data_IF_913416787027
#
_entry.id   IF_913416787027
#
_cell.length_a   1.000
_cell.length_b   1.000
_cell.length_c   1.000
_cell.angle_alpha   90.00
_cell.angle_beta   90.00
_cell.angle_gamma   90.00
#
_symmetry.space_group_name_H-M   'P 1'
#
loop_
_entity.id
_entity.type
_entity.pdbx_description
1 polymer ?
#
# COMPACT_ATOMS: atom_id res chain seq x y z
N UNK A 1 -18.25 16.75 -8.35
CA UNK A 1 -18.38 15.44 -8.28
C UNK A 1 -18.50 14.94 -6.85
N UNK A 2 -19.34 14.28 -6.89
CA UNK A 2 -19.60 13.71 -5.22
C UNK A 2 -18.76 13.22 -4.54
N UNK A 3 -18.61 14.31 -3.15
CA UNK A 3 -17.65 13.86 -1.98
C UNK A 3 -18.30 12.53 -1.58
N UNK A 4 -18.15 11.35 -1.94
CA UNK A 4 -18.71 10.07 -1.56
C UNK A 4 -17.81 10.20 -0.25
N UNK A 5 -18.04 10.15 0.96
CA UNK A 5 -17.55 10.59 2.16
C UNK A 5 -16.80 8.99 2.42
N UNK A 6 -15.53 9.34 2.65
CA UNK A 6 -14.18 7.93 2.54
C UNK A 6 -13.94 8.22 3.84
N UNK A 7 -14.55 6.84 4.17
CA UNK A 7 -14.48 6.54 5.71
C UNK A 7 -13.21 5.39 5.92
N UNK A 8 -12.33 5.42 6.86
CA UNK A 8 -11.20 4.88 6.79
C UNK A 8 -11.72 3.92 8.42
N UNK A 9 -11.59 2.57 8.03
CA UNK A 9 -11.98 1.63 8.93
C UNK A 9 -10.25 1.03 9.65
N UNK A 10 -10.27 1.44 11.04
CA UNK A 10 -8.81 0.75 11.10
C UNK A 10 -8.94 -0.28 12.22
N UNK A 11 -8.17 -1.51 11.45
CA UNK A 11 -8.04 -3.40 12.24
C UNK A 11 -6.73 -3.21 12.65
N UNK A 12 -6.76 -4.43 13.09
CA UNK A 12 -5.26 -4.96 13.96
C UNK A 12 -5.23 -6.36 13.33
N UNK A 13 -3.84 -6.81 13.21
CA UNK A 13 -3.95 -7.85 12.94
C UNK A 13 -3.55 -8.96 14.34
N UNK A 14 -4.10 -10.28 14.20
CA UNK A 14 -3.39 -10.93 15.73
C UNK A 14 -1.76 -11.19 15.13
N UNK A 15 -1.26 -11.95 16.27
CA UNK A 15 -0.38 -12.18 15.89
C UNK A 15 0.05 -13.07 15.25
N UNK A 16 0.95 -12.66 14.04
CA UNK A 16 1.06 -13.53 12.75
C UNK A 16 1.99 -14.51 13.33
N UNK A 17 2.26 -16.34 12.16
CA UNK A 17 3.45 -16.68 12.84
C UNK A 17 4.67 -16.74 11.80
N UNK A 18 6.07 -16.91 12.55
CA UNK A 18 7.20 -16.62 11.96
C UNK A 18 6.89 -16.48 10.75
N UNK A 19 6.84 -17.93 9.87
CA UNK A 19 6.72 -17.52 8.66
C UNK A 19 5.64 -16.73 7.76
N UNK A 20 4.62 -15.99 8.24
CA UNK A 20 4.00 -15.29 7.48
C UNK A 20 4.69 -14.26 8.60
N UNK A 21 5.14 -13.61 9.30
CA UNK A 21 6.23 -12.47 9.54
C UNK A 21 6.94 -12.21 8.62
N UNK A 22 8.12 -13.28 7.92
CA UNK A 22 9.12 -13.28 7.00
C UNK A 22 8.89 -13.24 5.54
N UNK A 23 7.49 -13.77 5.50
CA UNK A 23 6.70 -13.44 3.87
C UNK A 23 6.49 -11.38 3.69
N UNK A 24 5.84 -11.40 4.88
CA UNK A 24 4.98 -10.40 4.40
C UNK A 24 5.98 -9.01 4.64
N UNK A 25 7.55 -9.64 5.49
CA UNK A 25 8.68 -8.78 5.38
C UNK A 25 9.17 -8.65 4.19
N UNK A 26 9.71 -9.56 3.36
CA UNK A 26 10.18 -9.54 2.01
C UNK A 26 9.18 -9.01 0.97
N UNK A 27 7.60 -9.52 1.24
CA UNK A 27 6.78 -8.18 0.69
C UNK A 27 7.28 -6.74 0.59
N UNK A 28 7.24 -6.30 2.16
CA UNK A 28 7.42 -4.89 2.69
C UNK A 28 9.04 -4.38 2.14
N UNK A 29 9.77 -5.32 2.28
CA UNK A 29 10.82 -4.62 1.42
C UNK A 29 10.78 -4.57 0.07
N UNK A 30 10.17 -5.60 -0.58
CA UNK A 30 10.36 -5.42 -2.39
C UNK A 30 9.61 -3.75 -2.35
N UNK A 31 8.32 -4.02 -1.66
CA UNK A 31 7.38 -2.64 -1.72
C UNK A 31 8.13 -1.35 -1.51
N UNK A 32 8.90 -1.45 -0.60
CA UNK A 32 9.44 -0.36 -0.39
C UNK A 32 10.57 0.37 -1.52
N UNK A 33 11.33 -1.23 -1.88
CA UNK A 33 12.21 -0.84 -2.73
C UNK A 33 11.64 -0.67 -4.21
N UNK A 34 10.64 -0.85 -4.39
CA UNK A 34 10.06 -0.65 -5.69
C UNK A 34 9.53 0.97 -5.53
N UNK A 35 8.82 1.54 -4.52
CA UNK A 35 8.76 2.49 -4.20
C UNK A 35 9.65 3.61 -4.70
N UNK A 36 11.10 3.39 -3.42
CA UNK A 36 12.13 4.17 -3.81
C UNK A 36 12.84 4.12 -5.24
N UNK A 37 12.37 2.89 -5.32
CA UNK A 37 12.97 3.43 -6.84
C UNK A 37 12.11 4.21 -8.39
N UNK A 38 10.67 4.07 -8.16
CA UNK A 38 9.94 4.60 -8.77
C UNK A 38 10.24 6.40 -8.44
N UNK A 39 10.35 6.63 -7.01
CA UNK A 39 10.61 8.09 -6.66
C UNK A 39 11.56 8.27 -7.36
N UNK A 40 12.94 7.89 -7.38
CA UNK A 40 14.35 8.12 -7.75
C UNK A 40 13.76 8.81 -9.41
N UNK A 41 13.31 7.64 -10.02
CA UNK A 41 12.20 7.83 -12.03
C UNK A 41 12.15 9.22 -11.66
N UNK A 42 11.34 9.22 -11.19
CA UNK A 42 9.79 10.55 -11.40
C UNK A 42 10.91 11.69 -10.81
N UNK A 43 11.55 12.01 -9.75
CA UNK A 43 12.21 13.02 -9.27
C UNK A 43 13.55 13.27 -10.40
N UNK A 44 14.16 12.47 -11.06
CA UNK A 44 15.32 12.62 -12.59
C UNK A 44 14.36 13.56 -13.39
N UNK A 45 13.54 12.84 -13.67
CA UNK A 45 12.94 12.85 -14.88
C UNK A 45 11.85 13.92 -14.98
N UNK A 46 11.58 14.60 -13.80
CA UNK A 46 10.42 15.67 -13.67
C UNK A 46 9.15 15.26 -13.82
N UNK A 47 8.79 13.68 -14.20
CA UNK A 47 7.48 13.52 -14.50
C UNK A 47 6.13 13.85 -13.14
N UNK A 48 5.45 14.21 -14.04
CA UNK A 48 3.96 14.97 -13.09
C UNK A 48 3.07 14.00 -13.56
N UNK A 49 2.87 13.64 -14.54
CA UNK A 49 1.57 12.78 -15.36
C UNK A 49 1.79 11.55 -14.66
N UNK A 50 0.65 10.82 -14.49
CA UNK A 50 0.72 9.30 -13.68
C UNK A 50 1.00 8.36 -14.92
N UNK A 51 0.06 8.40 -16.25
CA UNK A 51 0.52 7.42 -17.31
C UNK A 51 1.59 7.57 -17.48
N UNK A 52 2.62 8.50 -17.50
CA UNK A 52 3.73 8.91 -17.84
C UNK A 52 5.33 8.20 -16.98
N UNK A 53 4.49 8.69 -16.33
CA UNK A 53 5.55 7.56 -14.54
C UNK A 53 5.23 6.07 -15.33
N UNK A 54 3.99 5.83 -15.39
CA UNK A 54 3.58 4.25 -15.62
C UNK A 54 5.02 4.03 -16.90
N UNK A 55 4.30 4.58 -18.08
CA UNK A 55 4.69 4.04 -19.49
C UNK A 55 6.56 4.14 -19.46
N UNK A 56 7.44 5.12 -18.46
CA UNK A 56 8.34 5.62 -18.46
C UNK A 56 9.22 4.33 -17.73
N UNK A 57 8.76 3.43 -16.50
CA UNK A 57 8.83 3.10 -15.59
C UNK A 57 8.16 1.38 -16.02
N UNK A 58 7.74 0.98 -16.85
CA UNK A 58 7.10 -0.01 -16.73
C UNK A 58 8.12 -0.80 -17.08
N UNK A 59 9.27 -0.82 -18.28
CA UNK A 59 9.77 -2.42 -18.73
C UNK A 59 10.83 -2.45 -17.83
N UNK A 60 11.43 -1.54 -17.31
CA UNK A 60 12.57 -1.91 -16.57
C UNK A 60 11.67 -2.58 -14.87
N UNK A 61 10.48 -1.73 -14.40
CA UNK A 61 10.31 -2.51 -13.47
C UNK A 61 9.60 -3.84 -13.46
N UNK A 62 9.23 -4.18 -14.22
CA UNK A 62 8.62 -5.61 -14.37
C UNK A 62 10.01 -6.64 -14.97
N UNK A 63 10.86 -6.38 -14.93
CA UNK A 63 12.41 -7.32 -15.09
C UNK A 63 12.79 -6.92 -13.53
N UNK A 64 12.69 -5.94 -12.77
CA UNK A 64 12.98 -6.03 -11.48
C UNK A 64 12.74 -6.21 -10.27
N UNK A 65 11.09 -6.03 -10.14
CA UNK A 65 10.60 -6.03 -9.40
C UNK A 65 9.03 -7.40 -9.42
N UNK A 66 8.36 -7.06 -10.40
CA UNK A 66 6.90 -7.10 -10.32
C UNK A 66 6.22 -7.29 -11.85
N UNK A 67 6.02 -8.45 -12.65
CA UNK A 67 5.38 -8.68 -13.47
C UNK A 67 3.96 -7.66 -13.47
N UNK A 68 3.56 -7.53 -12.33
CA UNK A 68 1.62 -7.52 -12.56
C UNK A 68 1.58 -6.18 -12.52
N UNK A 69 0.74 -5.45 -13.76
CA UNK A 69 0.41 -4.07 -13.45
C UNK A 69 -0.41 -3.11 -12.42
N UNK A 70 -1.05 -4.10 -11.69
CA UNK A 70 -1.81 -3.57 -10.45
C UNK A 70 -0.76 -3.12 -9.74
N UNK A 71 0.37 -3.96 -9.45
CA UNK A 71 1.34 -3.30 -8.43
C UNK A 71 2.28 -2.25 -8.69
N UNK A 72 2.74 -2.44 -10.43
CA UNK A 72 2.91 -1.17 -10.50
C UNK A 72 2.48 0.14 -10.61
N UNK A 73 0.70 0.28 -10.29
CA UNK A 73 -0.14 1.20 -10.59
C UNK A 73 0.16 1.65 -8.51
N UNK A 74 -0.14 0.79 -8.01
CA UNK A 74 0.04 1.04 -6.70
C UNK A 74 1.54 1.62 -6.14
N UNK A 75 2.53 1.16 -6.65
CA UNK A 75 3.81 2.04 -6.35
C UNK A 75 3.78 3.15 -6.93
N UNK A 76 3.56 3.57 -8.01
CA UNK A 76 3.48 4.74 -8.68
C UNK A 76 2.63 6.06 -8.17
N UNK A 77 1.40 5.70 -7.42
CA UNK A 77 0.69 6.14 -6.95
C UNK A 77 1.22 6.59 -5.44
N UNK A 78 1.67 5.66 -4.45
CA UNK A 78 2.59 5.93 -3.67
C UNK A 78 3.85 6.78 -3.69
N UNK A 79 4.47 6.39 -4.91
CA UNK A 79 5.67 7.54 -5.33
C UNK A 79 5.49 8.50 -5.08
N UNK A 80 4.48 9.02 -5.95
CA UNK A 80 4.12 10.35 -6.41
C UNK A 80 3.17 10.97 -5.36
N UNK A 81 2.49 10.53 -4.29
CA UNK A 81 2.12 10.75 -3.51
C UNK A 81 3.48 11.65 -2.13
N UNK A 82 4.54 10.92 -2.18
CA UNK A 82 5.48 11.18 -1.19
C UNK A 82 6.28 11.93 -1.97
N UNK A 83 6.78 11.96 -3.11
CA UNK A 83 7.34 13.22 -3.90
C UNK A 83 6.04 14.69 -3.35
N UNK A 84 4.69 14.52 -3.78
CA UNK A 84 4.04 15.56 -3.66
C UNK A 84 4.29 15.77 -2.10
N UNK A 85 4.31 15.08 -0.93
CA UNK A 85 4.38 15.54 0.54
C UNK A 85 6.01 16.18 0.64
N UNK A 86 7.45 15.49 -0.19
CA UNK A 86 8.90 16.12 -0.03
C UNK A 86 8.71 17.37 -0.52
N UNK A 87 8.14 17.62 -1.42
CA UNK A 87 8.06 18.94 -2.44
C UNK A 87 7.46 20.01 -1.60
N UNK A 88 6.32 19.73 -0.89
CA UNK A 88 5.92 20.34 0.44
C UNK A 88 6.66 20.55 1.31
N UNK A 89 6.91 19.91 1.87
CA UNK A 89 8.15 20.01 2.84
C UNK A 89 9.15 20.80 2.40
N UNK A 90 9.97 20.50 1.24
CA UNK A 90 10.75 21.53 0.79
C UNK A 90 10.72 22.70 0.70
N UNK A 91 9.67 23.33 0.66
CA UNK A 91 9.21 24.80 0.43
C UNK A 91 9.45 25.38 2.23
N UNK A 92 8.88 24.88 2.82
CA UNK A 92 9.07 25.49 4.05
C UNK A 92 10.19 24.51 4.96
N UNK A 93 11.86 24.01 4.65
CA UNK A 93 12.16 23.48 5.33
C UNK A 93 13.66 22.92 4.06
N UNK A 94 14.21 24.20 4.20
CA UNK A 94 15.38 24.68 3.49
C UNK A 94 16.36 23.26 3.55
N UNK A 95 17.27 22.84 4.71
CA UNK A 95 17.35 21.29 4.81
C UNK A 95 17.03 20.10 3.85
N UNK A 96 15.73 20.30 3.08
CA UNK A 96 14.91 18.76 2.83
C UNK A 96 15.12 19.68 1.44
N UNK A 97 15.57 20.54 0.69
CA UNK A 97 15.77 21.33 -0.56
C UNK A 97 17.25 20.46 -0.77
N UNK A 98 17.05 20.11 -2.34
CA UNK A 98 18.27 18.54 -2.68
C UNK A 98 18.25 17.45 -2.13
N UNK A 99 17.36 16.58 -1.32
CA UNK A 99 17.08 15.47 -0.73
C UNK A 99 16.33 14.76 -1.95
N UNK A 100 16.46 13.73 -2.10
CA UNK A 100 15.67 12.96 -2.21
C UNK A 100 14.11 12.67 -1.79
N UNK A 101 13.27 12.24 -2.22
CA UNK A 101 12.01 11.79 -1.48
C UNK A 101 12.32 10.43 -0.84
N UNK A 102 11.69 9.70 -0.08
CA UNK A 102 12.34 7.96 0.34
C UNK A 102 10.77 8.00 0.99
N UNK A 103 10.62 6.57 0.49
CA UNK A 103 9.46 5.95 1.05
C UNK A 103 10.05 4.97 2.18
N UNK A 104 9.56 4.97 3.23
CA UNK A 104 10.05 4.25 4.64
C UNK A 104 9.50 2.71 4.40
N UNK A 105 10.48 1.85 5.24
CA UNK A 105 10.26 0.09 5.35
C UNK A 105 8.92 0.06 6.42
N UNK A 106 8.44 -0.36 6.20
CA UNK A 106 7.27 -1.47 7.21
C UNK A 106 6.17 -0.80 6.68
N UNK A 107 5.59 0.18 5.38
CA UNK A 107 3.98 0.37 5.00
C UNK A 107 4.28 -0.04 3.54
N UNK A 108 3.09 -0.68 3.55
CA UNK A 108 2.77 -0.97 2.32
C UNK A 108 1.07 -0.71 2.13
N UNK A 109 0.83 -0.18 1.09
CA UNK A 109 -0.55 0.42 0.26
C UNK A 109 -0.88 -0.22 -1.02
N UNK A 110 -1.80 -1.06 -1.08
CA UNK A 110 -2.52 -2.03 -2.43
C UNK A 110 -3.64 -1.63 -2.37
N UNK A 111 -4.29 -2.00 -3.37
CA UNK A 111 -5.57 -2.30 -3.71
C UNK A 111 -6.10 -3.10 -4.65
N UNK A 112 -7.16 -3.57 -4.67
CA UNK A 112 -7.85 -4.49 -5.38
C UNK A 112 -6.84 -4.97 -6.49
N UNK A 113 -6.64 -6.38 -7.44
CA UNK A 113 -7.30 -7.20 -6.85
C UNK A 113 -5.47 -7.76 -5.83
N UNK A 114 -5.17 -7.10 -5.82
CA UNK A 114 -3.92 -7.81 -5.30
C UNK A 114 -3.74 -7.82 -3.21
N UNK A 115 -5.10 -7.11 -2.78
CA UNK A 115 -5.32 -7.38 -1.51
C UNK A 115 -6.95 -7.24 -1.93
N UNK A 116 -7.83 -8.30 -0.95
CA UNK A 116 -8.80 -8.78 -0.54
C UNK A 116 -9.22 -9.03 0.66
N UNK A 117 -10.62 -8.41 1.49
CA UNK A 117 -10.70 -7.83 2.48
C UNK A 117 -11.99 -9.33 2.80
N UNK A 118 -12.06 -10.28 3.77
CA UNK A 118 -13.07 -10.63 4.16
C UNK A 118 -13.56 -10.42 5.78
N UNK A 119 -14.43 -11.28 6.08
CA UNK A 119 -15.27 -10.92 7.51
C UNK A 119 -13.80 -10.72 8.67
N UNK A 120 -13.52 -11.93 8.43
CA UNK A 120 -12.03 -13.06 9.28
C UNK A 120 -10.66 -12.33 8.84
N UNK A 121 -10.16 -11.48 7.92
CA UNK A 121 -9.16 -10.92 7.61
C UNK A 121 -9.31 -10.34 6.20
N UNK A 122 -7.95 -10.44 6.17
CA UNK A 122 -7.09 -9.84 4.60
C UNK A 122 -6.35 -10.95 4.08
N UNK A 123 -6.59 -10.86 3.15
CA UNK A 123 -5.45 -11.58 1.97
C UNK A 123 -4.57 -10.65 1.12
N UNK A 124 -3.53 -10.75 1.05
CA UNK A 124 -2.86 -10.27 0.37
C UNK A 124 -2.29 -11.06 -0.49
N UNK A 125 -2.27 -11.11 -1.52
CA UNK A 125 -1.63 -11.49 -3.01
C UNK A 125 -0.38 -11.46 -3.38
N UNK A 126 0.81 -12.29 -2.36
CA UNK A 126 2.29 -11.75 -2.95
C UNK A 126 2.71 -12.31 -3.88
N UNK A 127 4.10 -12.01 -4.17
CA UNK A 127 4.86 -12.13 -5.55
C UNK A 127 4.53 -13.39 -6.58
N UNK A 128 4.57 -14.20 -5.92
CA UNK A 128 4.46 -16.00 -6.51
C UNK A 128 2.70 -15.89 -6.76
N UNK A 129 2.24 -14.99 -6.47
CA UNK A 129 0.24 -15.12 -7.20
C UNK A 129 0.01 -16.38 -5.53
N UNK A 130 0.89 -16.30 -4.42
CA UNK A 130 -0.10 -17.22 -3.77
C UNK A 130 -0.50 -16.26 -2.73
N UNK A 131 -1.51 -16.52 -2.11
CA UNK A 131 -1.99 -15.56 -0.52
C UNK A 131 -1.67 -15.77 0.68
N UNK A 132 -1.44 -14.34 1.07
CA UNK A 132 -1.13 -14.61 2.24
C UNK A 132 -2.13 -13.77 3.49
N UNK A 133 -2.71 -15.00 4.04
CA UNK A 133 -4.12 -14.29 4.83
C UNK A 133 -3.51 -13.71 6.10
N UNK A 134 -3.99 -12.54 6.68
CA UNK A 134 -3.40 -11.52 7.44
C UNK A 134 -4.91 -11.92 8.50
N UNK A 135 -5.33 -12.42 9.71
CA UNK A 135 -6.11 -12.31 10.68
C UNK A 135 -6.20 -10.79 11.07
N UNK A 136 -7.70 -10.60 11.12
CA UNK A 136 -7.89 -9.63 12.35
C UNK A 136 -8.32 -9.82 14.02
N UNK A 137 -7.74 -9.09 14.47
CA UNK A 137 -7.99 -9.37 16.22
C UNK A 137 -9.46 -9.36 15.95
N UNK A 138 -9.62 -9.87 17.14
CA UNK A 138 -11.35 -10.26 17.65
C UNK A 138 -11.98 -9.05 18.25
N UNK A 139 -11.27 -7.73 18.71
CA UNK A 139 -11.79 -6.55 19.25
C UNK A 139 -12.24 -5.77 17.70
N UNK A 140 -11.22 -5.66 17.26
CA UNK A 140 -11.00 -4.87 15.63
C UNK A 140 -12.17 -5.10 14.77
N UNK A 141 -12.44 -6.53 15.17
CA UNK A 141 -12.94 -7.35 13.87
C UNK A 141 -14.73 -6.58 14.17
N UNK A 142 -14.88 -7.05 15.51
CA UNK A 142 -16.24 -6.70 16.11
C UNK A 142 -16.78 -5.87 16.05
N UNK A 143 -15.58 -4.57 16.07
CA UNK A 143 -16.51 -2.92 16.37
C UNK A 143 -16.39 -2.76 15.24
N UNK A 144 -16.24 -3.58 14.00
CA UNK A 144 -16.71 -3.13 13.10
C UNK A 144 -17.05 -3.99 11.77
N UNK A 145 -17.51 -4.61 12.50
CA UNK A 145 -18.30 -6.25 11.90
C UNK A 145 -19.42 -6.15 10.44
N UNK A 146 -19.70 -4.74 10.34
CA UNK A 146 -21.33 -4.35 9.77
C UNK A 146 -20.49 -4.32 8.42
N UNK A 147 -19.27 -3.09 8.39
CA UNK A 147 -18.62 -2.63 7.93
C UNK A 147 -17.75 -3.45 7.08
N UNK A 148 -17.06 -4.63 7.61
CA UNK A 148 -16.50 -5.60 7.17
C UNK A 148 -17.29 -6.79 6.03
N UNK A 149 -18.99 -6.37 6.60
CA UNK A 149 -19.67 -7.31 6.25
C UNK A 149 -19.81 -7.21 4.53
N UNK A 150 -20.17 -5.62 4.45
CA UNK A 150 -20.64 -4.92 3.46
C UNK A 150 -19.72 -4.80 2.50
N UNK A 151 -18.13 -4.71 2.84
CA UNK A 151 -16.31 -4.96 2.04
C UNK A 151 -16.48 -5.91 1.27
N UNK A 152 -17.07 -7.31 2.44
CA UNK A 152 -16.69 -8.66 1.38
C UNK A 152 -17.61 -8.97 0.79
N UNK A 153 -18.78 -8.55 0.46
CA UNK A 153 -20.12 -8.33 -0.46
C UNK A 153 -19.37 -7.36 -1.86
N UNK A 154 -18.80 -6.22 -1.22
CA UNK A 154 -18.53 -5.15 -2.59
C UNK A 154 -17.55 -4.98 -2.75
N UNK A 155 -16.64 -5.34 -3.29
CA UNK A 155 -15.18 -5.13 -3.68
C UNK A 155 -14.91 -3.89 -4.38
N UNK A 156 -16.29 -3.42 -4.54
CA UNK A 156 -15.92 -2.25 -5.75
C UNK A 156 -16.10 -0.81 -4.78
N UNK A 157 -16.52 -1.03 -3.09
CA UNK A 157 -16.36 0.19 -2.39
C UNK A 157 -15.07 -0.07 -1.53
N UNK A 158 -14.65 -1.30 -2.07
CA UNK A 158 -13.08 -1.30 -1.82
C UNK A 158 -12.37 -0.19 -2.14
N UNK A 159 -11.45 1.09 -1.46
CA UNK A 159 -10.65 1.64 -1.72
C UNK A 159 -8.66 0.93 -1.71
N UNK A 160 -7.96 1.80 -1.49
CA UNK A 160 -6.67 1.50 -0.91
C UNK A 160 -6.62 1.00 0.58
N UNK A 161 -6.19 0.01 0.69
CA UNK A 161 -5.45 -0.48 2.01
C UNK A 161 -4.09 -0.51 2.60
N UNK A 162 -3.88 0.53 3.45
CA UNK A 162 -2.67 0.02 3.77
C UNK A 162 -2.38 -1.00 4.86
N UNK A 163 -1.56 -0.89 5.14
CA UNK A 163 -0.64 -2.39 6.00
C UNK A 163 0.66 -1.35 6.65
N UNK A 164 0.59 -1.52 8.05
CA UNK A 164 1.47 -1.28 8.92
C UNK A 164 1.95 -2.35 9.92
N UNK A 165 3.60 -2.74 8.96
CA UNK A 165 4.06 -3.97 10.07
C UNK A 165 4.65 -3.64 11.27
N UNK A 166 4.44 -3.79 12.87
CA UNK A 166 4.74 -3.69 14.04
C UNK A 166 5.92 -4.63 14.09
N UNK A 167 6.77 -4.59 14.92
CA UNK A 167 8.21 -5.26 14.93
C UNK A 167 7.56 -6.21 16.01
N UNK A 168 6.03 -6.02 16.81
CA UNK A 168 6.04 -6.86 17.35
C UNK A 168 4.82 -8.57 17.62
N UNK A 169 5.14 -8.22 16.22
CA UNK A 169 4.57 -9.31 15.32
C UNK A 169 3.20 -9.27 14.92
N UNK A 170 2.75 -8.34 14.91
CA UNK A 170 1.37 -7.73 14.04
C UNK A 170 1.25 -6.49 13.06
N UNK A 171 0.39 -6.31 12.39
CA UNK A 171 0.07 -5.52 11.13
C UNK A 171 -1.04 -4.40 11.76
N UNK A 172 -0.78 -2.95 11.68
CA UNK A 172 -2.31 -2.17 11.46
C UNK A 172 -2.72 -1.92 10.35
N UNK A 173 -4.00 -2.18 9.98
CA UNK A 173 -4.40 -2.08 8.69
C UNK A 173 -5.70 -1.20 8.66
N UNK A 174 -4.94 0.02 8.04
CA UNK A 174 -6.06 0.74 7.67
C UNK A 174 -6.75 0.36 6.42
N UNK A 175 -8.11 0.18 5.90
CA UNK A 175 -8.87 -0.01 5.28
C UNK A 175 -9.72 1.53 4.67
N UNK A 176 -9.30 1.92 3.63
CA UNK A 176 -10.32 3.27 2.72
C UNK A 176 -11.64 2.35 1.91
N UNK A 177 -12.53 2.36 2.80
CA UNK A 177 -14.20 2.39 1.75
C UNK A 177 -14.75 3.83 1.76
N UNK A 178 -15.40 3.04 0.48
CA UNK A 178 -16.58 3.83 -0.14
C UNK A 178 -17.89 3.69 0.17
N UNK A 179 -18.32 4.81 0.69
CA UNK A 179 -19.57 4.85 0.34
C UNK A 179 -20.01 4.79 -0.64
#
# INVERSE_FOLDING_TARGET
MSDSAMRILKLTSVALTREKQLILQEELEKYASSTNYVIKVIMQKHITKEQKAIEVVEALFSTRFDSRPEYLRDVVKTARSEVGRHRRMARTIRTMRGRTAYFRLGKMILSHPLVSVDEKGLAVRVSNNSELPIPFDKRSRNQNADELLALSKNASMLGRIRITWNKQGYADIDIQAKE
#
